data_IF_966962035491
#
_entry.id   IF_966962035491
#
_cell.length_a   1.000
_cell.length_b   1.000
_cell.length_c   1.000
_cell.angle_alpha   90.00
_cell.angle_beta   90.00
_cell.angle_gamma   90.00
#
_symmetry.space_group_name_H-M   'P 1'
#
loop_
_entity.id
_entity.type
_entity.pdbx_description
1 polymer ?
#
# COMPACT_ATOMS: atom_id res chain seq x y z
N UNK A 1 -17.87 -9.31 7.33
CA UNK A 1 -16.57 -9.72 7.36
C UNK A 1 -15.16 -8.94 7.04
N UNK A 2 -14.55 -8.34 8.11
CA UNK A 2 -13.20 -7.53 8.16
C UNK A 2 -12.35 -8.17 6.89
N UNK A 3 -11.75 -7.04 6.32
CA UNK A 3 -11.46 -7.12 5.45
C UNK A 3 -9.50 -7.54 6.56
N UNK A 4 -8.63 -8.00 5.81
CA UNK A 4 -7.42 -8.18 6.50
C UNK A 4 -6.59 -6.99 6.39
N UNK A 5 -6.28 -6.20 7.16
CA UNK A 5 -5.65 -5.07 7.12
C UNK A 5 -4.62 -5.22 6.55
N UNK A 6 -3.30 -5.66 6.81
CA UNK A 6 -2.37 -6.27 5.78
C UNK A 6 -2.61 -7.34 4.48
N UNK A 7 -2.07 -7.23 3.02
CA UNK A 7 -2.66 -7.95 2.30
C UNK A 7 -0.82 -7.50 1.55
N UNK A 8 -0.90 -8.58 0.57
CA UNK A 8 0.56 -8.89 -0.57
C UNK A 8 0.29 -7.78 -1.40
N UNK A 9 1.38 -7.48 -2.28
CA UNK A 9 1.36 -6.63 -3.85
C UNK A 9 0.37 -6.90 -4.40
N UNK A 10 0.48 -8.00 -4.69
CA UNK A 10 -0.91 -8.80 -5.58
C UNK A 10 -2.05 -8.54 -5.40
N UNK A 11 -2.43 -8.53 -4.07
CA UNK A 11 -3.75 -8.11 -3.31
C UNK A 11 -4.26 -6.84 -3.29
N UNK A 12 -2.95 -5.95 -2.99
CA UNK A 12 -3.16 -4.53 -3.15
C UNK A 12 -3.27 -4.00 -4.31
N UNK A 13 -2.56 -4.22 -5.56
CA UNK A 13 -2.75 -3.96 -7.05
C UNK A 13 -4.33 -4.21 -6.87
N UNK A 14 -4.82 -5.37 -7.08
CA UNK A 14 -5.97 -5.66 -7.61
C UNK A 14 -7.15 -4.96 -6.95
N UNK A 15 -6.70 -4.57 -5.64
CA UNK A 15 -7.66 -3.84 -4.88
C UNK A 15 -7.67 -2.16 -5.25
N UNK A 16 -6.33 -1.70 -5.36
CA UNK A 16 -6.33 -0.59 -5.95
C UNK A 16 -6.00 -0.01 -7.36
N UNK A 17 -6.03 -0.80 -8.39
CA UNK A 17 -5.93 -0.43 -9.75
C UNK A 17 -4.47 -0.51 -10.01
N UNK A 18 -3.87 -0.13 -9.14
CA UNK A 18 -2.00 0.07 -9.00
C UNK A 18 -1.45 -1.24 -9.66
N UNK A 19 -0.41 -1.10 -10.70
CA UNK A 19 0.65 -2.18 -10.60
C UNK A 19 1.61 -2.50 -10.05
N UNK A 20 1.72 -4.14 -9.88
CA UNK A 20 2.84 -4.39 -8.87
C UNK A 20 3.97 -3.51 -8.70
N UNK A 21 4.76 -3.49 -10.01
CA UNK A 21 5.44 -2.35 -10.05
C UNK A 21 5.44 -0.88 -9.80
N UNK A 22 4.25 -0.18 -10.07
CA UNK A 22 3.78 0.80 -9.41
C UNK A 22 4.02 1.07 -7.51
N UNK A 23 3.18 0.41 -7.16
CA UNK A 23 3.38 -0.36 -5.57
C UNK A 23 4.94 -0.14 -5.14
N UNK A 24 5.54 -1.12 -5.45
CA UNK A 24 7.31 -1.51 -5.25
C UNK A 24 8.21 -0.22 -5.47
N UNK A 25 7.40 1.04 -6.60
CA UNK A 25 7.99 2.09 -6.79
C UNK A 25 7.96 3.10 -5.63
N UNK A 26 6.89 3.58 -5.25
CA UNK A 26 5.82 4.21 -3.85
C UNK A 26 6.85 3.55 -2.72
N UNK A 27 6.73 2.43 -3.06
CA UNK A 27 7.69 1.64 -1.12
C UNK A 27 9.14 2.37 -1.35
N UNK A 28 9.93 2.33 -2.94
CA UNK A 28 11.33 2.00 -2.93
C UNK A 28 11.74 3.38 -2.96
N UNK A 29 11.01 4.42 -3.55
CA UNK A 29 11.24 5.62 -3.44
C UNK A 29 10.46 6.85 -2.86
N UNK A 30 10.06 6.08 -1.13
CA UNK A 30 9.49 6.67 -0.23
C UNK A 30 8.39 7.58 -0.23
N UNK A 31 7.24 7.10 -1.52
CA UNK A 31 6.17 7.53 -1.15
C UNK A 31 5.37 7.38 -0.06
N UNK A 32 5.38 6.14 0.13
CA UNK A 32 4.86 5.32 0.96
C UNK A 32 5.69 5.01 2.29
N UNK A 33 5.09 5.58 3.27
CA UNK A 33 6.06 5.57 4.73
C UNK A 33 6.17 3.88 5.13
N UNK A 34 7.63 3.37 5.42
CA UNK A 34 7.08 2.30 5.72
C UNK A 34 7.12 1.84 7.21
N UNK A 35 6.33 1.14 7.65
CA UNK A 35 5.89 0.67 9.35
C UNK A 35 4.29 1.09 9.33
N UNK A 36 3.95 2.53 8.64
CA UNK A 36 2.44 2.82 8.55
C UNK A 36 1.61 2.35 7.22
N UNK A 37 2.16 2.34 5.93
CA UNK A 37 1.86 1.84 4.72
C UNK A 37 2.11 0.48 4.22
N UNK A 38 3.13 0.65 4.61
CA UNK A 38 4.03 -1.10 3.84
C UNK A 38 5.03 -1.33 4.79
N UNK A 39 5.01 -2.56 4.95
CA UNK A 39 5.83 -3.55 6.12
C UNK A 39 6.35 -4.45 4.89
N UNK A 40 7.60 -5.18 6.13
CA UNK A 40 8.06 -6.43 5.83
C UNK A 40 7.10 -7.36 6.60
N UNK A 41 6.94 -8.50 6.20
CA UNK A 41 6.45 -9.71 6.84
C UNK A 41 7.76 -10.27 7.51
N UNK A 42 7.58 -11.12 8.51
CA UNK A 42 8.27 -11.82 8.87
C UNK A 42 9.36 -12.81 7.94
N UNK A 43 8.19 -13.52 6.90
CA UNK A 43 8.77 -13.94 5.60
C UNK A 43 9.31 -13.27 4.58
N UNK A 44 9.78 -12.03 4.86
CA UNK A 44 10.52 -11.03 4.20
C UNK A 44 9.81 -10.61 2.83
N UNK A 45 8.48 -11.27 2.65
CA UNK A 45 7.06 -10.46 1.83
C UNK A 45 6.75 -8.90 2.43
N UNK A 46 6.45 -7.80 1.16
CA UNK A 46 6.35 -6.61 1.39
C UNK A 46 4.70 -7.21 1.33
N UNK A 47 3.64 -6.73 2.51
CA UNK A 47 2.58 -6.00 2.49
C UNK A 47 2.35 -4.57 2.69
N UNK A 48 0.90 -4.58 2.13
CA UNK A 48 0.10 -3.32 2.41
C UNK A 48 -0.90 -2.97 3.09
N UNK A 49 -1.33 -1.94 4.39
CA UNK A 49 -1.76 -1.49 5.07
C UNK A 49 -3.07 -0.73 4.35
N UNK A 50 -4.02 -1.54 4.19
CA UNK A 50 -5.03 -0.73 3.09
C UNK A 50 -5.25 0.06 3.86
N UNK A 51 -5.84 0.24 4.78
CA UNK A 51 -6.99 1.59 5.42
C UNK A 51 -5.43 2.45 5.68
N UNK A 52 -4.75 2.33 5.84
CA UNK A 52 -3.32 3.82 5.96
C UNK A 52 -3.26 3.98 4.60
N UNK A 53 -3.29 2.77 3.14
CA UNK A 53 -3.45 3.40 2.40
C UNK A 53 -4.52 4.17 2.05
N UNK A 54 -5.72 4.27 1.88
CA UNK A 54 -6.84 5.02 1.82
C UNK A 54 -7.05 5.99 2.68
N UNK A 55 -5.82 6.47 3.77
CA UNK A 55 -5.91 7.73 4.39
C UNK A 55 -4.87 8.67 3.57
N UNK A 56 -3.91 8.00 3.30
CA UNK A 56 -2.93 8.54 2.14
C UNK A 56 -3.71 9.20 0.77
N UNK A 57 -4.41 8.06 0.26
CA UNK A 57 -5.07 8.49 -0.65
C UNK A 57 -5.92 10.03 -0.61
N UNK A 58 -6.61 9.67 0.43
CA UNK A 58 -7.56 10.70 0.67
C UNK A 58 -6.86 12.05 1.35
N UNK A 59 -5.28 11.82 1.43
CA UNK A 59 -4.66 13.44 1.86
C UNK A 59 -4.23 13.86 0.94
N UNK A 60 -4.32 13.52 -0.91
CA UNK A 60 -3.23 14.43 -1.82
C UNK A 60 -4.38 15.15 -2.01
N UNK A 61 -4.24 16.61 -2.46
CA UNK A 61 -4.63 17.49 -3.25
C UNK A 61 -5.65 17.46 -4.44
N UNK A 62 -6.91 16.88 -3.90
CA UNK A 62 -7.91 16.68 -4.97
C UNK A 62 -7.55 17.87 -6.38
N UNK A 63 -6.98 18.16 -7.67
CA UNK A 63 -6.83 19.12 -8.26
C UNK A 63 -7.80 18.32 -9.28
N UNK A 64 -8.92 19.49 -9.43
CA UNK A 64 -10.11 19.72 -10.25
C UNK A 64 -9.63 19.75 -11.41
#
# INVERSE_FOLDING_TARGET
MSLPRWVLINRAAELTGYTEDAIRHKVKNGTWAQGRIWRKAPDGRITINMTEYDKWAESAPQVA
#
